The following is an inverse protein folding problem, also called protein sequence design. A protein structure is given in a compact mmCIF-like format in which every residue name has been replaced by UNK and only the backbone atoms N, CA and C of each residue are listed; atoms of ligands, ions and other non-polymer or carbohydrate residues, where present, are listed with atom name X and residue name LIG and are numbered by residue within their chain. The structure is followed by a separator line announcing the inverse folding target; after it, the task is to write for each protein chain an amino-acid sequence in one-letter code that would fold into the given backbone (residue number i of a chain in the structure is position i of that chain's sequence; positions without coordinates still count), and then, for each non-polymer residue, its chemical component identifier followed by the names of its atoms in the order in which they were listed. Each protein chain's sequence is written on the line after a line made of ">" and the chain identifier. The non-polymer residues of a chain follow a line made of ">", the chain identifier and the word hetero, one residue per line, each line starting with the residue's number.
data_IF_126929949853
#
_entry.id   IF_126929949853
#
_cell.length_a   1.000
_cell.length_b   1.000
_cell.length_c   1.000
_cell.angle_alpha   90.00
_cell.angle_beta   90.00
_cell.angle_gamma   90.00
#
_symmetry.space_group_name_H-M   'P 1'
#
loop_
_entity.id
_entity.type
_entity.pdbx_description
1 polymer ?
#
# COMPACT_ATOMS: atom_id res chain seq x y z
N UNK A 1 -1.19 21.93 -1.96
CA UNK A 1 -0.21 23.37 -1.57
C UNK A 1 0.59 22.73 -2.84
N UNK A 2 1.37 24.24 -3.42
CA UNK A 2 2.50 23.62 -4.30
C UNK A 2 3.69 23.84 -3.12
N UNK A 3 4.55 22.74 -3.62
CA UNK A 3 5.51 22.59 -3.19
C UNK A 3 6.84 23.32 -3.81
N UNK A 4 7.14 24.18 -3.31
CA UNK A 4 8.65 24.71 -4.07
C UNK A 4 10.04 24.29 -3.84
N UNK A 5 9.76 23.96 -2.45
CA UNK A 5 11.29 23.26 -1.95
C UNK A 5 11.35 21.88 -2.03
N UNK A 6 12.46 21.49 -1.98
CA UNK A 6 13.09 20.21 -2.16
C UNK A 6 13.12 19.04 -0.50
N UNK A 7 12.16 18.01 -0.99
CA UNK A 7 11.37 17.54 0.36
C UNK A 7 12.00 16.15 0.47
N UNK A 8 12.32 15.36 1.49
CA UNK A 8 12.78 13.85 2.10
C UNK A 8 12.18 13.12 1.16
N UNK A 9 12.17 11.88 0.66
CA UNK A 9 11.36 10.90 0.26
C UNK A 9 10.34 10.16 0.82
N UNK A 10 10.87 9.74 2.21
CA UNK A 10 10.23 10.02 3.31
C UNK A 10 8.86 10.61 3.94
N UNK A 11 9.03 11.91 3.79
CA UNK A 11 8.31 12.97 3.89
C UNK A 11 7.27 12.88 3.15
N UNK A 12 7.85 12.67 1.85
CA UNK A 12 6.98 12.96 0.59
C UNK A 12 5.81 11.50 0.52
N UNK A 13 6.62 10.67 0.89
CA UNK A 13 5.66 9.75 1.03
C UNK A 13 4.45 9.70 2.37
N UNK A 14 5.09 9.61 3.30
CA UNK A 14 3.96 9.44 4.48
C UNK A 14 2.79 10.74 4.05
N UNK A 15 2.86 11.73 3.77
CA UNK A 15 1.94 12.60 3.76
C UNK A 15 1.31 13.02 1.90
N UNK A 16 1.70 11.93 1.28
CA UNK A 16 0.99 11.77 -0.04
C UNK A 16 1.41 12.75 -0.86
N UNK A 17 2.59 13.37 -0.91
CA UNK A 17 2.97 14.24 -1.76
C UNK A 17 2.71 13.81 -3.27
N UNK A 18 1.81 14.66 -4.15
CA UNK A 18 1.84 14.06 -5.89
C UNK A 18 3.27 14.73 -6.25
N UNK A 19 3.60 15.93 -6.35
CA UNK A 19 4.57 16.30 -6.79
C UNK A 19 5.90 15.32 -6.80
N UNK A 20 6.40 14.56 -5.72
CA UNK A 20 7.18 14.37 -6.14
C UNK A 20 7.11 12.74 -6.30
N UNK A 21 6.09 12.43 -6.30
CA UNK A 21 5.50 10.59 -6.66
C UNK A 21 5.61 11.23 -8.40
N UNK A 22 5.14 12.13 -8.98
CA UNK A 22 5.29 12.22 -10.42
C UNK A 22 6.63 11.70 -10.85
N UNK A 23 7.45 13.23 -10.14
CA UNK A 23 8.89 13.49 -10.49
C UNK A 23 9.65 12.11 -10.55
N UNK A 24 9.63 11.67 -9.09
CA UNK A 24 10.48 10.22 -9.47
C UNK A 24 9.90 9.26 -10.29
N UNK A 25 8.89 8.72 -10.57
CA UNK A 25 8.05 8.03 -11.36
C UNK A 25 8.75 8.49 -13.26
N UNK A 26 8.78 9.75 -13.26
CA UNK A 26 9.21 10.01 -14.67
C UNK A 26 10.78 10.17 -14.66
N UNK A 27 11.68 9.95 -13.30
CA UNK A 27 12.81 9.93 -13.70
C UNK A 27 12.87 8.50 -14.36
N UNK A 28 12.32 7.29 -13.42
CA UNK A 28 12.78 5.87 -13.18
C UNK A 28 12.12 5.91 -15.06
N UNK A 29 11.17 5.91 -15.18
CA UNK A 29 10.60 5.92 -16.65
C UNK A 29 9.46 5.17 -16.77
N UNK A 30 8.24 5.97 -17.47
CA UNK A 30 6.89 5.01 -17.67
C UNK A 30 6.96 3.45 -17.50
N UNK A 31 7.58 3.17 -18.51
CA UNK A 31 7.55 1.69 -18.91
C UNK A 31 8.05 0.65 -17.10
N UNK A 32 9.20 1.29 -17.28
CA UNK A 32 10.00 0.64 -15.61
C UNK A 32 9.05 0.44 -14.58
N UNK A 33 7.90 1.52 -14.06
CA UNK A 33 7.08 1.82 -13.31
C UNK A 33 5.93 0.74 -13.66
N UNK A 34 5.49 0.84 -14.72
CA UNK A 34 4.93 -0.08 -15.63
C UNK A 34 4.81 -1.55 -14.79
N UNK A 35 6.25 -2.03 -15.12
CA UNK A 35 6.93 -3.39 -15.26
C UNK A 35 6.94 -3.49 -13.71
N UNK A 36 7.35 -2.90 -12.92
CA UNK A 36 7.34 -3.23 -11.53
C UNK A 36 5.58 -3.31 -11.02
N UNK A 37 4.48 -2.48 -11.01
CA UNK A 37 3.17 -2.54 -10.88
C UNK A 37 2.65 -4.03 -11.27
N UNK A 38 3.02 -4.37 -12.35
CA UNK A 38 3.02 -5.84 -12.90
C UNK A 38 3.15 -6.89 -11.76
N UNK A 39 4.71 -6.97 -11.98
CA UNK A 39 5.61 -7.63 -10.90
C UNK A 39 4.67 -7.93 -9.68
N UNK A 40 4.04 -7.09 -9.18
CA UNK A 40 3.51 -6.59 -7.46
C UNK A 40 1.91 -7.13 -8.16
N UNK A 41 1.69 -7.49 -9.07
CA UNK A 41 0.29 -8.18 -9.49
C UNK A 41 -1.31 -7.33 -9.75
N UNK A 42 -0.84 -6.02 -10.13
CA UNK A 42 -1.64 -5.18 -10.46
C UNK A 42 -1.98 -5.14 -12.38
N UNK A 43 -3.16 -5.00 -12.95
CA UNK A 43 -3.27 -4.82 -13.91
C UNK A 43 -2.90 -3.34 -14.78
N UNK A 44 -2.07 -3.50 -15.70
CA UNK A 44 -2.28 -2.08 -16.73
C UNK A 44 -2.74 -2.50 -18.31
N UNK A 45 -3.26 -3.59 -18.18
CA UNK A 45 -3.88 -3.37 -19.72
C UNK A 45 -5.04 -2.61 -20.02
N UNK A 46 -4.54 -1.81 -21.24
CA UNK A 46 -5.66 -0.50 -21.68
C UNK A 46 -5.62 1.06 -21.28
N UNK A 47 -4.40 0.34 -20.09
CA UNK A 47 -4.02 1.77 -18.65
C UNK A 47 -3.32 2.93 -20.17
N UNK A 48 -3.52 3.84 -20.20
CA UNK A 48 -2.67 5.17 -21.36
C UNK A 48 -1.56 5.15 -20.28
N UNK A 49 -0.43 5.08 -21.51
CA UNK A 49 0.96 5.12 -20.23
C UNK A 49 1.66 6.77 -20.51
N UNK A 50 1.02 7.11 -19.51
CA UNK A 50 1.20 8.54 -18.56
C UNK A 50 1.57 8.64 -17.45
N UNK A 51 2.35 10.23 -17.26
CA UNK A 51 2.49 10.53 -16.00
C UNK A 51 1.71 10.07 -14.77
N UNK A 52 0.55 10.78 -14.92
CA UNK A 52 -0.48 9.86 -14.44
C UNK A 52 -0.79 8.63 -13.28
N UNK A 53 0.07 7.79 -14.23
CA UNK A 53 0.23 6.19 -13.34
C UNK A 53 0.67 6.30 -12.21
N UNK A 54 1.48 7.59 -11.73
CA UNK A 54 2.40 7.33 -10.70
C UNK A 54 1.29 7.66 -9.40
N UNK A 55 -0.20 8.33 -9.35
CA UNK A 55 -1.35 8.44 -8.60
C UNK A 55 -2.27 7.41 -9.29
N UNK A 56 -1.91 6.50 -9.86
CA UNK A 56 -3.09 5.76 -10.00
C UNK A 56 -4.07 5.93 -10.80
N UNK A 57 -4.00 6.56 -11.88
CA UNK A 57 -4.33 7.21 -12.98
C UNK A 57 -4.73 5.91 -13.95
N UNK A 58 -5.98 5.69 -13.82
CA UNK A 58 -6.14 4.60 -14.84
C UNK A 58 -6.08 3.43 -14.80
N UNK A 59 -5.22 3.07 -13.23
CA UNK A 59 -5.32 1.28 -12.93
C UNK A 59 -6.73 1.33 -11.91
N UNK A 60 -7.20 0.20 -11.97
CA UNK A 60 -7.89 -0.09 -11.13
C UNK A 60 -7.18 -1.52 -10.23
N UNK A 61 -7.67 -1.55 -9.03
CA UNK A 61 -7.34 -3.02 -8.28
C UNK A 61 -8.29 -3.14 -7.02
N UNK A 62 -8.47 -4.48 -6.41
CA UNK A 62 -9.32 -5.46 -5.52
C UNK A 62 -8.79 -4.99 -4.26
N UNK A 63 -9.33 -5.17 -3.22
CA UNK A 63 -8.84 -4.29 -2.13
C UNK A 63 -7.76 -5.74 -1.84
N UNK A 64 -8.36 -7.23 -2.59
CA UNK A 64 -7.68 -8.74 -2.32
C UNK A 64 -6.06 -8.13 -3.02
N UNK A 65 -5.88 -7.93 -4.37
CA UNK A 65 -5.25 -7.65 -5.29
C UNK A 65 -4.49 -6.37 -4.48
N UNK A 66 -4.37 -5.19 -3.56
CA UNK A 66 -3.45 -4.28 -2.96
C UNK A 66 -3.37 -5.12 -1.83
N UNK A 67 -3.93 -5.96 -1.13
CA UNK A 67 -3.24 -6.78 0.10
C UNK A 67 -2.25 -7.39 -0.28
N UNK A 68 -2.32 -8.04 -1.31
CA UNK A 68 -0.95 -9.05 -1.94
C UNK A 68 -0.07 -8.69 -2.26
N UNK A 69 0.06 -7.18 -2.91
CA UNK A 69 1.09 -6.43 -2.87
C UNK A 69 1.70 -6.12 -2.16
N UNK A 70 0.99 -5.20 -1.11
CA UNK A 70 1.70 -4.67 0.29
C UNK A 70 2.16 -6.09 0.96
N UNK A 71 1.76 -7.24 1.38
CA UNK A 71 2.03 -8.15 2.02
C UNK A 71 3.49 -8.23 1.13
N UNK A 72 4.11 -8.03 0.11
CA UNK A 72 5.02 -8.30 -0.64
C UNK A 72 6.12 -7.27 0.49
N UNK A 73 6.32 -6.43 1.17
CA UNK A 73 6.88 -5.61 1.52
C UNK A 73 6.76 -5.93 3.03
N UNK A 74 5.92 -6.68 3.80
CA UNK A 74 5.99 -7.17 4.73
C UNK A 74 6.80 -8.73 4.76
N UNK A 75 6.68 -9.35 3.78
CA UNK A 75 7.38 -10.51 3.14
C UNK A 75 8.68 -10.09 2.61
N UNK A 76 9.46 -9.40 3.08
CA UNK A 76 11.06 -8.41 3.04
C UNK A 76 11.12 -9.05 1.20
N UNK A 77 9.95 -8.92 0.74
CA UNK A 77 9.78 -8.38 -1.07
C UNK A 77 10.24 -9.57 -2.12
N UNK A 78 9.57 -11.04 -1.10
CA UNK A 78 8.81 -11.78 -1.84
C UNK A 78 7.22 -11.85 -1.67
N UNK A 79 6.43 -12.18 -3.05
CA UNK A 79 5.41 -11.78 -3.18
C UNK A 79 4.60 -13.35 -3.21
N UNK A 80 3.72 -13.30 -2.08
CA UNK A 80 2.97 -14.55 -2.06
C UNK A 80 1.55 -14.40 -2.95
N UNK A 81 1.01 -15.77 -3.98
CA UNK A 81 -0.12 -15.22 -4.36
C UNK A 81 -1.43 -15.56 -3.25
N UNK A 82 -2.37 -14.57 -3.04
CA UNK A 82 -3.20 -14.91 -2.29
C UNK A 82 -4.19 -16.17 -2.75
N UNK A 83 -4.59 -16.48 -1.88
CA UNK A 83 -5.83 -17.70 -1.35
C UNK A 83 -6.51 -18.15 -0.47
N UNK A 84 -7.68 -18.56 -0.63
CA UNK A 84 -8.92 -18.77 0.43
C UNK A 84 -8.62 -20.13 1.12
N UNK A 85 -8.61 -21.18 0.02
CA UNK A 85 -8.82 -22.62 0.50
C UNK A 85 -7.31 -22.96 0.24
N UNK A 86 -6.88 -23.57 1.58
CA UNK A 86 -5.67 -24.55 2.05
C UNK A 86 -5.78 -25.62 2.14
N UNK A 87 -6.85 -26.60 2.10
CA UNK A 87 -7.04 -27.82 1.64
C UNK A 87 -8.50 -28.28 1.51
N UNK A 88 -8.89 -29.35 1.11
CA UNK A 88 -10.14 -30.01 0.27
C UNK A 88 -10.23 -31.43 0.96
N UNK A 89 -11.14 -32.03 1.88
CA UNK A 89 -11.30 -33.21 2.45
C UNK A 89 -12.35 -33.66 2.26
N UNK A 90 -12.46 -35.09 2.30
CA UNK A 90 -13.48 -35.86 2.05
C UNK A 90 -14.83 -36.02 3.57
N UNK A 91 -15.73 -36.78 3.22
CA UNK A 91 -16.13 -36.96 4.77
C UNK A 91 -15.51 -37.76 5.61
N UNK A 92 -14.72 -38.68 4.77
CA UNK A 92 -13.84 -39.40 5.74
C UNK A 92 -12.92 -38.86 6.51
N UNK A 93 -12.38 -37.82 6.27
CA UNK A 93 -11.19 -36.59 6.50
C UNK A 93 -9.83 -36.96 5.48
N UNK A 94 -10.42 -37.89 4.70
CA UNK A 94 -9.02 -37.57 3.56
C UNK A 94 -8.92 -37.09 2.39
N UNK A 95 -7.64 -36.24 2.49
CA UNK A 95 -7.66 -34.92 1.73
C UNK A 95 -6.94 -35.31 0.18
N UNK A 96 -8.35 -34.51 -0.37
CA UNK A 96 -8.42 -34.68 -1.52
C UNK A 96 -7.48 -33.09 -2.25
N UNK A 97 -6.97 -32.62 -2.08
CA UNK A 97 -6.57 -31.15 -2.58
C UNK A 97 -5.89 -30.29 -1.25
N UNK A 98 -4.65 -30.14 -1.33
CA UNK A 98 -3.94 -28.85 -0.61
C UNK A 98 -3.67 -27.70 -1.34
N UNK A 99 -3.56 -26.68 -1.15
CA UNK A 99 -2.90 -25.63 -2.08
C UNK A 99 -1.37 -25.40 -1.71
N UNK A 100 -0.81 -25.81 -2.79
CA UNK A 100 0.95 -25.41 -2.62
C UNK A 100 1.04 -24.23 -3.08
N UNK A 101 1.44 -23.01 -1.96
CA UNK A 101 2.50 -21.78 -1.92
C UNK A 101 3.24 -21.52 -2.76
N UNK A 102 2.64 -20.47 -3.49
CA UNK A 102 3.70 -19.68 -4.90
C UNK A 102 4.08 -18.54 -4.02
N UNK A 103 5.21 -18.46 -4.19
CA UNK A 103 5.67 -17.51 -3.42
C UNK A 103 7.25 -16.87 -5.08
N UNK A 104 7.32 -15.48 -4.96
CA UNK A 104 8.59 -14.75 -5.94
C UNK A 104 8.87 -13.99 -5.86
N UNK A 105 10.24 -13.66 -5.74
CA UNK A 105 11.16 -12.25 -5.05
C UNK A 105 10.75 -11.34 -6.30
N UNK A 106 10.06 -9.69 -5.96
CA UNK A 106 9.52 -8.72 -6.51
C UNK A 106 10.80 -7.61 -6.15
N UNK A 107 11.20 -7.95 -5.18
CA UNK A 107 12.56 -6.20 -5.13
C UNK A 107 13.42 -6.95 -3.62
N UNK A 108 14.18 -6.62 -4.00
CA UNK A 108 15.64 -7.10 -2.92
C UNK A 108 15.01 -6.68 -1.05
N UNK A 109 15.05 -7.78 -0.31
CA UNK A 109 15.02 -7.83 1.02
C UNK A 109 15.41 -5.88 1.46
N UNK A 110 16.12 -5.90 0.76
CA UNK A 110 16.68 -4.36 1.73
C UNK A 110 15.72 -3.29 1.01
N UNK A 111 15.18 -2.92 0.05
CA UNK A 111 14.34 -2.13 -0.51
C UNK A 111 13.05 -2.32 -0.17
N UNK A 112 12.28 -3.74 0.20
CA UNK A 112 11.13 -3.63 0.93
C UNK A 112 11.72 -2.70 2.68
N UNK A 113 12.58 -3.38 2.91
CA UNK A 113 12.99 -2.90 4.19
C UNK A 113 12.97 -1.42 4.05
N UNK A 114 14.13 -0.35 3.46
CA UNK A 114 13.98 0.55 3.31
C UNK A 114 12.24 1.48 2.92
N UNK A 115 11.44 0.68 1.67
CA UNK A 115 10.37 1.54 1.76
C UNK A 115 9.04 1.00 3.07
N UNK A 116 9.35 -0.18 3.74
CA UNK A 116 8.61 -0.01 4.97
C UNK A 116 9.11 0.96 6.12
N UNK A 117 10.35 1.42 6.26
CA UNK A 117 10.99 2.29 6.95
C UNK A 117 10.41 3.52 6.42
N UNK A 118 9.99 4.00 5.28
CA UNK A 118 9.65 5.46 4.93
C UNK A 118 7.88 5.20 5.22
N UNK A 119 7.34 3.89 5.34
CA UNK A 119 5.55 3.66 5.06
C UNK A 119 5.25 3.75 6.69
N UNK A 120 6.26 3.82 7.78
CA UNK A 120 6.06 3.98 8.89
C UNK A 120 5.64 5.06 9.51
N UNK A 121 6.21 6.07 8.66
CA UNK A 121 6.04 7.31 8.84
C UNK A 121 4.54 7.84 8.38
N UNK A 122 3.78 7.32 7.56
CA UNK A 122 2.48 7.26 7.31
C UNK A 122 1.36 6.88 8.04
N UNK A 123 1.79 6.32 8.78
CA UNK A 123 0.37 5.89 10.42
C UNK A 123 1.19 7.16 11.52
N UNK A 124 2.36 7.08 11.79
CA UNK A 124 3.03 8.00 13.01
C UNK A 124 2.80 9.52 13.10
N UNK A 125 3.09 10.06 11.41
CA UNK A 125 3.11 11.44 11.18
C UNK A 125 2.29 11.97 10.00
N UNK A 126 2.13 10.63 9.41
CA UNK A 126 1.35 11.35 8.09
C UNK A 126 -0.20 11.09 7.54
N UNK A 127 -0.24 10.83 5.94
CA UNK A 127 -1.75 10.51 6.02
C UNK A 127 -2.68 9.58 6.54
N UNK A 128 -2.39 8.86 7.45
CA UNK A 128 -2.94 7.80 8.15
C UNK A 128 -2.71 7.50 9.70
N UNK A 129 -2.17 9.25 10.19
CA UNK A 129 -2.51 9.27 11.82
C UNK A 129 -3.82 8.74 12.39
N UNK A 130 -4.85 9.30 11.83
CA UNK A 130 -6.03 8.36 12.26
C UNK A 130 -6.79 6.68 12.16
N UNK A 131 -5.81 6.26 11.21
CA UNK A 131 -6.32 5.05 11.37
C UNK A 131 -4.91 4.27 12.14
N UNK A 132 -4.39 4.98 12.66
CA UNK A 132 -3.71 4.22 13.63
C UNK A 132 -3.95 3.64 15.04
N UNK A 133 -3.80 2.51 15.07
CA UNK A 133 -4.07 1.68 16.52
C UNK A 133 -3.43 2.04 17.52
N UNK A 134 -2.95 2.37 18.95
CA UNK A 134 -2.67 2.34 19.65
C UNK A 134 -1.74 0.86 20.29
N UNK A 135 -0.49 0.97 20.32
CA UNK A 135 0.13 -0.37 20.73
C UNK A 135 0.72 -1.45 19.76
N UNK A 136 0.47 -0.96 18.69
CA UNK A 136 0.56 -1.58 17.32
C UNK A 136 1.61 -0.90 16.48
N UNK A 137 2.95 -0.86 15.76
CA UNK A 137 3.34 -0.51 14.83
C UNK A 137 3.08 -0.86 13.78
N UNK A 138 2.65 0.16 12.64
CA UNK A 138 2.27 -0.28 10.92
C UNK A 138 2.54 0.46 10.32
N UNK A 139 3.08 0.20 9.50
CA UNK A 139 3.70 0.33 7.79
C UNK A 139 2.43 0.71 6.94
N UNK A 140 2.59 1.62 6.03
CA UNK A 140 1.35 1.60 4.79
C UNK A 140 0.93 2.63 3.92
N UNK A 141 -0.09 2.57 3.38
CA UNK A 141 -0.57 3.75 2.66
C UNK A 141 -1.86 4.09 2.74
N UNK A 142 -1.89 5.64 2.48
CA UNK A 142 -3.26 6.10 2.16
C UNK A 142 -3.66 6.63 0.71
N UNK A 143 -4.99 6.11 0.11
CA UNK A 143 -5.30 6.71 -1.38
C UNK A 143 -6.75 7.28 -1.51
N UNK A 144 -6.48 8.90 -2.08
CA UNK A 144 -8.14 9.25 -2.16
C UNK A 144 -8.21 9.82 -3.42
N UNK A 145 -8.80 9.33 -4.79
CA UNK A 145 -9.19 9.42 -5.55
C UNK A 145 -10.47 10.68 -5.76
N UNK A 146 -10.39 11.89 -6.81
CA UNK A 146 -11.31 12.74 -7.17
C UNK A 146 -12.40 12.32 -7.77
N UNK A 147 -13.81 12.73 -7.60
CA UNK A 147 -14.65 12.20 -8.64
C UNK A 147 -14.58 13.32 -9.83
N UNK A 148 -14.80 12.50 -11.31
CA UNK A 148 -14.16 13.64 -12.19
C UNK A 148 -15.12 14.41 -12.55
N UNK A 149 -16.48 14.44 -12.30
CA UNK A 149 -17.64 15.23 -12.35
C UNK A 149 -17.74 16.87 -11.13
N UNK A 150 -17.08 16.65 -10.36
CA UNK A 150 -16.74 16.98 -8.86
C UNK A 150 -15.48 17.51 -8.05
N UNK A 151 -14.12 17.82 -8.10
CA UNK A 151 -13.61 17.82 -8.08
C UNK A 151 -13.40 18.06 -6.38
N UNK A 152 -13.86 18.91 -5.85
CA UNK A 152 -14.29 18.79 -4.27
C UNK A 152 -15.17 17.23 -3.65
N UNK A 153 -15.59 16.39 -4.26
CA UNK A 153 -16.05 15.03 -4.04
C UNK A 153 -14.63 14.25 -4.20
N UNK A 154 -14.96 13.27 -4.06
CA UNK A 154 -13.93 11.35 -4.26
C UNK A 154 -14.81 10.57 -4.52
N UNK A 155 -14.31 10.01 -5.61
CA UNK A 155 -14.82 8.58 -5.75
C UNK A 155 -14.65 7.09 -5.40
N UNK A 156 -12.86 7.37 -4.54
CA UNK A 156 -12.65 6.20 -3.73
C UNK A 156 -11.86 6.70 -2.84
N UNK A 157 -12.02 5.68 -1.62
CA UNK A 157 -10.78 5.89 -0.54
C UNK A 157 -10.37 5.06 -0.04
N UNK A 158 -8.95 4.86 0.31
CA UNK A 158 -8.15 3.72 1.06
C UNK A 158 -7.46 3.65 1.78
N UNK A 159 -7.30 2.74 2.76
CA UNK A 159 -6.27 2.92 3.58
C UNK A 159 -5.52 1.54 3.86
N UNK A 160 -4.41 1.27 3.19
CA UNK A 160 -3.45 -0.05 3.48
C UNK A 160 -2.81 -0.20 4.89
N UNK A 161 -2.69 -0.69 5.81
CA UNK A 161 -1.73 -0.87 6.70
C UNK A 161 -1.19 -2.50 6.69
N UNK A 162 -0.20 -2.48 7.38
CA UNK A 162 0.18 -3.79 7.62
C UNK A 162 1.25 -3.66 8.68
N UNK A 163 1.39 -4.74 9.30
CA UNK A 163 2.43 -5.19 10.37
C UNK A 163 3.40 -6.50 9.77
N UNK A 164 4.75 -6.92 10.35
CA UNK A 164 5.00 -8.07 10.25
C UNK A 164 3.79 -9.30 10.07
N UNK A 165 2.97 -9.79 10.67
CA UNK A 165 2.20 -10.32 10.69
C UNK A 165 0.85 -10.57 9.82
N UNK A 166 0.49 -9.49 9.82
CA UNK A 166 -1.21 -9.13 8.38
C UNK A 166 -0.75 -7.68 8.32
N UNK A 167 -1.77 -7.81 7.19
CA UNK A 167 -2.03 -6.84 5.79
C UNK A 167 -3.70 -6.29 6.39
N UNK A 168 -4.13 -5.34 6.39
CA UNK A 168 -5.55 -4.86 6.36
C UNK A 168 -5.60 -4.32 4.99
N UNK A 169 -6.38 -4.26 4.44
CA UNK A 169 -6.98 -3.26 3.21
C UNK A 169 -8.51 -2.74 3.50
N UNK A 170 -8.63 -1.61 3.16
CA UNK A 170 -10.00 -0.57 3.54
C UNK A 170 -9.84 -0.08 2.41
N UNK A 171 -11.35 -0.39 1.61
CA UNK A 171 -11.68 0.50 0.58
C UNK A 171 -13.22 0.84 0.74
N UNK A 172 -13.31 2.23 0.75
CA UNK A 172 -14.68 2.58 0.38
C UNK A 172 -14.60 3.33 -1.20
N UNK A 173 -16.04 2.84 -1.64
CA UNK A 173 -16.52 3.70 -2.90
C UNK A 173 -17.56 3.37 -3.69
N UNK A 174 -17.91 3.62 -4.54
CA UNK A 174 -19.11 2.85 -5.30
C UNK A 174 -18.68 2.13 -6.48
N UNK A 175 -19.65 1.06 -6.96
CA UNK A 175 -19.24 0.71 -8.59
C UNK A 175 -18.65 1.16 -9.41
N UNK A 176 -20.22 2.38 -9.51
CA UNK A 176 -19.92 3.97 -10.48
C UNK A 176 -20.17 4.81 -9.66
N UNK A 177 -18.91 5.77 -10.00
CA UNK A 177 -19.47 7.59 -9.07
C UNK A 177 -20.03 8.29 -10.39
N UNK A 178 -20.83 8.70 -9.70
CA UNK A 178 -21.89 9.62 -10.27
C UNK A 178 -22.43 10.87 -9.36
N UNK A 179 -23.00 12.10 -10.38
CA UNK A 179 -24.26 12.82 -9.18
C UNK A 179 -24.45 12.12 -8.18
N UNK A 180 -25.09 11.58 -7.76
CA UNK A 180 -25.59 10.65 -6.40
C UNK A 180 -25.41 9.66 -6.00
N UNK A 181 -24.03 9.09 -6.73
CA UNK A 181 -22.96 7.88 -5.99
C UNK A 181 -21.58 8.66 -5.74
N UNK A 182 -21.48 9.39 -4.61
CA UNK A 182 -19.69 10.08 -4.39
C UNK A 182 -19.55 9.89 -3.02
N UNK A 183 -18.80 10.32 -2.66
CA UNK A 183 -18.15 10.41 -1.30
C UNK A 183 -17.44 11.77 -0.99
N UNK A 184 -17.66 11.98 0.44
CA UNK A 184 -16.95 13.18 0.47
C UNK A 184 -15.34 12.99 1.83
N UNK A 185 -15.24 14.47 1.45
CA UNK A 185 -13.67 14.20 2.40
C UNK A 185 -12.66 13.52 2.02
N UNK A 186 -11.45 12.80 2.66
CA UNK A 186 -10.54 12.21 2.56
C UNK A 186 -10.49 11.20 3.30
N UNK A 187 -9.78 9.99 2.76
CA UNK A 187 -9.12 8.85 3.31
C UNK A 187 -9.16 8.72 4.81
N UNK A 188 -7.96 10.01 4.77
CA UNK A 188 -7.18 10.59 6.59
C UNK A 188 -8.83 10.54 7.29
N UNK A 189 -9.94 10.97 6.54
CA UNK A 189 -11.25 10.79 7.47
C UNK A 189 -11.81 9.13 7.42
N UNK A 190 -13.34 9.24 6.60
CA UNK A 190 -14.02 7.93 7.15
C UNK A 190 -12.96 6.72 6.84
N UNK A 191 -12.46 6.75 5.67
CA UNK A 191 -11.48 5.21 5.17
C UNK A 191 -10.91 5.12 6.26
N UNK A 192 -9.92 6.19 7.35
CA UNK A 192 -9.33 5.55 8.21
C UNK A 192 -10.06 5.36 9.65
N UNK A 193 -10.97 5.56 9.82
CA UNK A 193 -11.80 5.58 10.80
C UNK A 193 -12.12 4.01 10.98
N UNK A 194 -12.84 3.65 9.77
CA UNK A 194 -13.20 2.15 9.43
C UNK A 194 -12.14 1.28 9.89
N UNK A 195 -11.21 1.84 9.32
CA UNK A 195 -9.35 0.92 9.60
C UNK A 195 -9.09 0.62 10.73
N UNK A 196 -9.17 2.12 11.69
CA UNK A 196 -9.16 2.00 12.78
C UNK A 196 -9.54 0.54 13.88
N UNK A 197 -10.93 0.57 13.43
CA UNK A 197 -11.94 -0.14 14.37
C UNK A 197 -11.75 -1.68 13.39
N UNK A 198 -11.15 -1.77 12.55
CA UNK A 198 -10.83 -3.43 11.77
C UNK A 198 -9.83 -3.73 11.99
N UNK A 199 -8.14 -2.88 12.65
CA UNK A 199 -7.26 -2.80 13.45
C UNK A 199 -7.37 -3.38 14.97
N UNK A 200 -8.76 -3.06 15.53
CA UNK A 200 -8.86 -2.84 16.89
C UNK A 200 -9.04 -4.09 17.07
N UNK A 201 -9.46 -5.16 15.91
CA UNK A 201 -10.31 -6.51 15.98
C UNK A 201 -9.20 -6.85 15.44
N UNK A 202 -8.48 -6.61 14.55
CA UNK A 202 -7.87 -7.69 14.39
C UNK A 202 -6.65 -8.17 14.35
N UNK A 203 -5.50 -6.87 15.10
CA UNK A 203 -4.43 -6.89 15.77
C UNK A 203 -3.83 -7.07 16.72
N UNK A 204 -5.05 -7.45 18.08
CA UNK A 204 -4.70 -8.53 19.02
C UNK A 204 -5.12 -9.98 19.14
N UNK A 205 -5.69 -9.70 17.92
CA UNK A 205 -5.59 -11.42 17.34
C UNK A 205 -4.54 -12.02 16.85
N UNK A 206 -2.96 -11.61 16.41
CA UNK A 206 -2.13 -11.37 15.70
C UNK A 206 -0.88 -11.81 16.82
N UNK A 207 0.24 -12.58 16.68
CA UNK A 207 1.07 -12.48 16.90
C UNK A 207 2.07 -11.23 17.93
N UNK A 208 1.61 -10.35 17.39
CA UNK A 208 2.29 -9.11 18.23
C UNK A 208 3.93 -8.79 17.48
N UNK A 209 4.48 -9.47 16.30
CA UNK A 209 5.29 -9.29 16.08
C UNK A 209 5.88 -8.12 15.72
N UNK A 210 7.06 -7.22 15.76
CA UNK A 210 7.72 -6.38 15.56
C UNK A 210 8.32 -5.90 14.58
N UNK A 211 8.28 -4.95 13.41
CA UNK A 211 9.56 -4.34 12.24
C UNK A 211 10.92 -4.25 13.26
N UNK A 212 11.62 -4.58 12.19
CA UNK A 212 13.56 -4.78 12.70
C UNK A 212 13.58 -3.61 12.06
N UNK A 213 13.12 -2.63 11.47
CA UNK A 213 13.54 -1.42 10.74
C UNK A 213 12.66 -0.44 11.39
N UNK A 214 13.45 0.82 11.46
CA UNK A 214 13.49 1.99 12.66
C UNK A 214 12.44 3.03 11.23
N UNK A 215 11.65 3.73 11.93
CA UNK A 215 10.62 5.11 11.19
C UNK A 215 11.84 5.99 10.78
N UNK A 216 12.09 5.82 9.53
CA UNK A 216 12.43 7.03 8.76
C UNK A 216 12.08 8.63 9.40
N UNK A 217 10.60 8.70 9.36
CA UNK A 217 10.60 9.99 9.38
C UNK A 217 10.75 10.87 10.62
N UNK A 218 10.48 9.53 11.91
CA UNK A 218 11.31 9.66 13.68
C UNK A 218 12.13 9.99 13.43
N UNK A 219 13.22 9.33 12.79
CA UNK A 219 14.62 9.42 12.79
C UNK A 219 15.17 10.10 11.57
N UNK A 220 14.58 11.32 10.69
CA UNK A 220 14.88 12.20 9.85
C UNK A 220 15.67 11.59 8.76
N UNK A 221 15.10 10.23 8.20
CA UNK A 221 15.77 9.65 7.18
C UNK A 221 17.34 8.81 7.16
N UNK A 222 17.90 9.13 8.68
CA UNK A 222 19.32 8.18 9.04
C UNK A 222 18.96 7.04 8.86
N UNK A 223 17.89 6.40 9.11
CA UNK A 223 17.78 5.00 9.02
C UNK A 223 17.69 4.14 7.73
N UNK A 224 17.92 5.46 6.78
CA UNK A 224 18.02 4.78 5.26
C UNK A 224 19.19 4.53 4.81
N UNK A 225 19.56 3.46 4.29
CA UNK A 225 20.59 3.38 3.26
C UNK A 225 20.84 3.54 1.85
N UNK A 226 21.30 4.95 2.17
CA UNK A 226 20.79 5.36 0.44
C UNK A 226 22.49 5.19 -0.73
N UNK A 227 23.10 4.16 -0.01
CA UNK A 227 24.50 3.05 -0.84
C UNK A 227 23.58 2.02 -1.09
N UNK A 228 22.61 1.89 -1.30
CA UNK A 228 21.60 0.88 -1.88
C UNK A 228 22.12 0.50 -3.14
N UNK A 229 22.62 -0.58 -3.81
CA UNK A 229 22.80 -0.40 -5.28
C UNK A 229 21.27 -1.21 -5.65
N UNK A 230 20.99 -0.07 -6.76
CA UNK A 230 19.36 -0.04 -7.81
C UNK A 230 19.84 -1.52 -8.33
N UNK A 231 20.71 -1.91 -8.75
CA UNK A 231 20.50 -3.57 -9.35
C UNK A 231 21.03 -4.88 -8.43
N UNK A 232 20.31 -4.24 -7.28
CA UNK A 232 20.08 -5.62 -5.96
C UNK A 232 18.95 -5.73 -6.44
N UNK A 233 18.20 -6.29 -7.36
CA UNK A 233 16.86 -6.68 -7.65
C UNK A 233 17.01 -8.80 -8.30
#
# INVERSE_FOLDING_TARGET
>A
GIETDDVPMYQALANSYNIPAVYLFNQIGIQKGISYGQKFGLNFDNVPEELGIALGGGVTASPLQMAQAYATFANGGEMNTAYFITKIENASGDIIATHSKKSKRIISQSVANQMTSMMLGTFSNGSAVNANYTGYTMAGKTGTVQAEFNKDLTSDQWVIGYTPDVVITTWIGFDKTDENHYLTGASSGTASTIFSYIAADVLPNTPGNEFTVENAYAADGQTLDYTANPNDS
#
